data_IF_593672080660
#
_entry.id   IF_593672080660
#
_cell.length_a   1.000
_cell.length_b   1.000
_cell.length_c   1.000
_cell.angle_alpha   90.00
_cell.angle_beta   90.00
_cell.angle_gamma   90.00
#
_symmetry.space_group_name_H-M   'P 1'
#
loop_
_entity.id
_entity.type
_entity.pdbx_description
1 polymer ?
#
# COMPACT_ATOMS: atom_id res chain seq x y z
N UNK A 1 21.20 43.21 22.43
CA UNK A 1 21.24 44.36 22.44
C UNK A 1 20.22 44.69 21.68
N UNK A 2 18.18 44.63 21.41
CA UNK A 2 17.25 44.86 21.19
C UNK A 2 17.64 44.84 19.04
N UNK A 3 16.16 44.61 18.90
CA UNK A 3 14.57 44.09 18.93
C UNK A 3 13.97 43.45 17.84
N UNK A 4 13.07 42.77 17.92
CA UNK A 4 11.90 42.36 17.21
C UNK A 4 11.59 43.10 16.06
N UNK A 5 10.64 42.74 15.06
CA UNK A 5 9.27 43.12 15.00
C UNK A 5 8.71 42.47 13.83
N UNK A 6 7.73 41.27 14.33
CA UNK A 6 6.64 40.27 13.75
C UNK A 6 5.61 41.16 13.48
N UNK A 7 4.75 40.72 12.19
CA UNK A 7 3.64 41.28 11.74
C UNK A 7 2.62 40.73 11.37
N UNK A 8 1.86 40.18 12.38
CA UNK A 8 0.16 40.03 11.44
C UNK A 8 -0.65 41.09 11.61
N UNK A 9 -1.43 40.66 10.57
CA UNK A 9 -3.06 41.15 10.90
C UNK A 9 -3.44 41.35 9.11
N UNK A 10 -4.44 41.23 8.59
CA UNK A 10 -5.90 40.65 9.09
C UNK A 10 -7.29 40.91 8.06
N UNK A 11 -8.03 39.94 8.31
CA UNK A 11 -9.22 39.80 6.92
C UNK A 11 -9.75 41.12 7.76
N UNK A 12 -10.77 41.44 6.45
CA UNK A 12 -12.06 41.58 6.35
C UNK A 12 -12.82 40.87 5.14
N UNK A 13 -14.25 40.44 5.08
CA UNK A 13 -15.29 40.79 5.63
C UNK A 13 -16.43 41.14 4.60
N UNK A 14 -17.27 39.89 4.83
CA UNK A 14 -18.41 39.71 4.09
C UNK A 14 -19.66 40.57 3.70
N UNK A 15 -20.31 41.42 2.77
CA UNK A 15 -21.41 41.56 3.20
C UNK A 15 -21.93 41.48 1.32
N UNK A 16 -23.35 40.86 1.35
CA UNK A 16 -24.59 40.77 0.65
C UNK A 16 -24.67 41.89 -0.32
N UNK A 17 -25.41 41.46 -1.30
CA UNK A 17 -26.31 42.30 -2.39
C UNK A 17 -27.43 40.95 -2.62
N UNK A 18 -28.47 41.03 -2.50
CA UNK A 18 -29.64 40.81 -2.72
C UNK A 18 -30.84 41.73 -3.77
N UNK A 19 -32.11 40.90 -4.40
CA UNK A 19 -32.53 41.83 -5.30
C UNK A 19 -32.32 42.02 -6.48
N UNK A 20 -33.70 42.11 -7.10
CA UNK A 20 -35.13 41.68 -7.28
C UNK A 20 -34.63 40.63 -9.20
N UNK A 21 -36.78 40.36 -9.17
CA UNK A 21 -37.46 39.95 -8.24
C UNK A 21 -38.40 39.46 -9.97
N UNK A 22 -39.87 38.75 -9.25
CA UNK A 22 -40.96 38.66 -10.33
C UNK A 22 -41.10 37.74 -10.98
N UNK A 23 -42.14 36.68 -11.17
CA UNK A 23 -43.12 36.87 -10.37
C UNK A 23 -43.95 35.76 -10.76
N UNK A 24 -44.76 35.48 -8.94
CA UNK A 24 -46.00 35.24 -8.64
C UNK A 24 -46.90 34.29 -9.49
N UNK A 25 -47.51 33.32 -9.15
CA UNK A 25 -49.01 32.85 -9.13
C UNK A 25 -49.52 32.51 -7.48
N UNK A 26 -50.47 32.61 -6.95
CA UNK A 26 -50.86 32.64 -5.71
C UNK A 26 -52.12 31.19 -5.95
N UNK A 27 -52.13 30.67 -4.98
CA UNK A 27 -53.54 30.64 -4.01
C UNK A 27 -53.42 29.49 -2.24
N UNK A 28 -53.37 30.61 -1.75
CA UNK A 28 -53.95 30.15 -0.71
C UNK A 28 -55.19 29.38 -0.22
N UNK A 29 -55.61 28.36 0.60
CA UNK A 29 -56.70 28.14 1.13
C UNK A 29 -56.25 27.46 2.70
N UNK A 30 -56.64 28.02 3.23
CA UNK A 30 -56.86 28.05 4.94
C UNK A 30 -58.04 26.97 5.28
N UNK A 31 -57.73 26.22 6.44
CA UNK A 31 -58.63 25.65 7.41
C UNK A 31 -58.31 24.48 8.22
N UNK A 32 -58.49 25.14 9.72
CA UNK A 32 -58.34 24.58 11.25
C UNK A 32 -59.69 23.32 11.12
N UNK A 33 -58.72 22.40 11.88
CA UNK A 33 -60.28 21.52 12.55
C UNK A 33 -59.98 20.34 12.95
N UNK A 34 -59.98 20.11 14.21
CA UNK A 34 -60.44 19.20 15.14
C UNK A 34 -59.97 17.62 14.65
N UNK A 35 -60.01 16.88 16.39
CA UNK A 35 -59.11 15.97 16.70
C UNK A 35 -60.51 14.68 16.66
N UNK A 36 -60.00 13.34 15.83
CA UNK A 36 -61.02 12.51 16.68
C UNK A 36 -59.92 11.01 16.14
N UNK A 37 -60.11 10.66 17.97
CA UNK A 37 -59.68 9.44 17.38
C UNK A 37 -59.95 7.98 16.82
N UNK A 38 -59.96 7.51 16.05
CA UNK A 38 -60.39 5.47 16.14
C UNK A 38 -59.43 4.68 16.16
N UNK A 39 -59.45 3.75 17.09
CA UNK A 39 -58.76 2.89 16.84
C UNK A 39 -59.34 1.91 15.51
N UNK A 40 -58.22 0.92 14.90
CA UNK A 40 -58.70 -0.51 14.93
C UNK A 40 -57.85 -0.55 14.04
N UNK A 41 -57.06 -2.09 13.92
CA UNK A 41 -56.93 -3.01 12.96
C UNK A 41 -55.82 -3.26 12.54
N UNK A 42 -54.93 -3.64 13.08
CA UNK A 42 -53.72 -4.96 12.76
C UNK A 42 -53.76 -5.60 11.41
N UNK A 43 -53.15 -5.67 10.05
CA UNK A 43 -52.74 -6.24 9.41
C UNK A 43 -51.47 -5.68 9.00
N UNK A 44 -50.90 -7.45 8.96
CA UNK A 44 -49.43 -7.74 8.86
C UNK A 44 -48.97 -7.10 7.60
N UNK A 45 -47.87 -6.43 7.24
CA UNK A 45 -47.03 -6.70 6.54
C UNK A 45 -45.85 -7.52 6.75
N UNK A 46 -45.19 -7.88 5.22
CA UNK A 46 -44.18 -8.90 5.51
C UNK A 46 -42.86 -8.37 6.11
N UNK A 47 -41.97 -8.40 7.15
CA UNK A 47 -41.14 -7.83 7.79
C UNK A 47 -40.15 -8.17 7.05
N UNK A 48 -39.20 -7.41 6.21
CA UNK A 48 -37.90 -7.73 5.69
C UNK A 48 -36.69 -7.79 6.96
N UNK A 49 -36.15 -9.61 6.31
CA UNK A 49 -35.13 -9.68 7.52
C UNK A 49 -34.84 -8.67 7.95
N UNK A 50 -34.67 -8.75 9.48
CA UNK A 50 -34.25 -7.43 10.00
C UNK A 50 -32.25 -8.00 9.95
N UNK A 51 -31.74 -6.62 9.67
CA UNK A 51 -30.64 -6.14 10.17
C UNK A 51 -30.26 -6.25 11.92
N UNK A 52 -30.67 -6.66 12.43
CA UNK A 52 -30.59 -7.11 13.64
C UNK A 52 -29.49 -6.57 13.98
N UNK A 53 -29.38 -5.30 14.93
CA UNK A 53 -28.08 -4.40 15.73
C UNK A 53 -27.82 -5.56 16.41
N UNK A 54 -26.23 -6.48 15.71
CA UNK A 54 -26.07 -7.63 16.95
C UNK A 54 -25.19 -6.74 17.83
N UNK A 55 -25.32 -7.22 19.12
CA UNK A 55 -24.96 -7.20 20.26
C UNK A 55 -23.08 -6.65 20.39
N UNK A 56 -23.09 -5.76 20.88
CA UNK A 56 -21.34 -6.07 21.55
C UNK A 56 -20.86 -6.94 22.30
N UNK A 57 -20.24 -7.75 21.93
CA UNK A 57 -19.66 -8.65 22.41
C UNK A 57 -18.08 -8.51 23.28
N UNK A 58 -18.27 -7.93 24.79
CA UNK A 58 -17.49 -8.06 25.53
C UNK A 58 -16.23 -8.68 25.82
N UNK A 59 -14.61 -8.73 25.46
CA UNK A 59 -14.03 -10.00 25.38
C UNK A 59 -12.81 -9.81 26.83
N UNK A 60 -13.12 -10.52 28.01
CA UNK A 60 -12.33 -10.25 28.79
C UNK A 60 -10.63 -10.27 28.47
N UNK A 61 -9.78 -10.08 29.08
CA UNK A 61 -8.06 -9.94 29.17
C UNK A 61 -7.61 -11.45 29.15
N UNK A 62 -8.26 -12.18 28.12
CA UNK A 62 -7.72 -13.64 28.43
C UNK A 62 -8.28 -14.53 26.62
N UNK A 63 -6.79 -14.68 26.21
CA UNK A 63 -6.66 -15.38 24.58
C UNK A 63 -7.19 -16.27 24.42
N UNK A 64 -7.95 -17.10 25.13
CA UNK A 64 -8.78 -18.22 25.47
C UNK A 64 -10.39 -17.86 25.24
N UNK A 65 -10.72 -16.63 25.42
CA UNK A 65 -11.97 -16.44 25.73
C UNK A 65 -11.88 -15.08 24.04
N UNK A 66 -11.02 -14.76 23.30
CA UNK A 66 -10.78 -14.58 22.31
C UNK A 66 -11.27 -15.12 21.56
N UNK A 67 -10.36 -16.68 21.43
CA UNK A 67 -10.68 -17.86 20.68
C UNK A 67 -12.53 -18.05 20.72
N UNK A 68 -12.77 -18.20 21.77
CA UNK A 68 -14.10 -19.01 22.02
C UNK A 68 -14.92 -17.70 21.43
N UNK A 69 -15.13 -16.07 21.98
CA UNK A 69 -15.78 -15.13 20.92
C UNK A 69 -15.86 -15.59 19.43
N UNK A 70 -14.69 -15.59 18.86
CA UNK A 70 -14.69 -15.78 17.56
C UNK A 70 -15.45 -16.76 16.89
N UNK A 71 -15.47 -18.26 17.50
CA UNK A 71 -16.08 -19.15 17.70
C UNK A 71 -17.80 -19.06 17.10
N UNK A 72 -17.87 -18.44 18.79
CA UNK A 72 -19.34 -17.80 18.51
C UNK A 72 -19.99 -17.22 17.33
N UNK A 73 -18.85 -16.30 17.40
CA UNK A 73 -19.13 -15.06 16.29
C UNK A 73 -19.41 -16.26 14.89
N UNK A 74 -18.55 -16.51 14.75
CA UNK A 74 -18.95 -17.43 13.30
C UNK A 74 -20.55 -18.50 13.29
N UNK A 75 -20.44 -19.23 14.19
CA UNK A 75 -21.59 -19.81 14.44
C UNK A 75 -22.84 -18.96 14.24
N UNK A 76 -22.85 -17.65 15.02
CA UNK A 76 -23.59 -16.86 15.01
C UNK A 76 -24.31 -16.11 13.69
N UNK A 77 -23.30 -16.03 12.75
CA UNK A 77 -23.27 -15.53 11.30
C UNK A 77 -22.62 -14.01 11.18
N UNK A 78 -21.88 -13.78 12.49
CA UNK A 78 -20.93 -12.61 13.00
C UNK A 78 -21.22 -11.87 14.21
N UNK A 79 -20.40 -11.11 14.11
CA UNK A 79 -20.44 -10.63 15.49
C UNK A 79 -19.12 -8.94 15.95
N UNK A 80 -19.97 -7.87 16.81
CA UNK A 80 -18.68 -7.17 16.91
C UNK A 80 -17.96 -7.67 18.09
N UNK A 81 -16.75 -7.77 18.10
CA UNK A 81 -16.09 -8.02 19.30
C UNK A 81 -15.38 -6.36 20.20
N UNK A 82 -15.64 -6.69 21.64
CA UNK A 82 -14.35 -5.61 21.94
C UNK A 82 -13.51 -5.90 23.02
N UNK A 83 -12.85 -5.52 22.49
CA UNK A 83 -11.21 -6.23 23.69
C UNK A 83 -11.11 -5.28 24.78
N UNK A 84 -10.70 -5.86 25.78
CA UNK A 84 -10.08 -5.20 27.37
C UNK A 84 -9.24 -4.65 26.98
N UNK A 85 -9.80 -3.23 26.97
CA UNK A 85 -8.56 -2.28 26.97
C UNK A 85 -7.24 -1.99 27.29
N UNK A 86 -6.49 -1.71 26.26
CA UNK A 86 -4.86 -1.81 26.29
C UNK A 86 -4.19 -3.73 26.92
N UNK A 87 -5.44 -4.18 26.93
CA UNK A 87 -4.73 -6.12 27.17
C UNK A 87 -3.90 -6.66 25.95
N UNK A 88 -2.92 -7.45 26.98
CA UNK A 88 -2.24 -7.98 26.20
C UNK A 88 -2.82 -9.92 25.57
N UNK A 89 -3.17 -10.10 24.75
CA UNK A 89 -3.63 -11.58 24.39
C UNK A 89 -2.65 -12.48 24.11
N UNK A 90 -2.00 -13.14 25.04
CA UNK A 90 -0.64 -13.85 24.05
C UNK A 90 -1.62 -15.02 23.62
N UNK A 91 -1.07 -15.77 22.42
CA UNK A 91 -1.26 -17.02 21.82
C UNK A 91 -0.33 -18.19 21.77
N UNK A 92 -0.24 -18.77 22.84
CA UNK A 92 0.93 -19.84 22.89
C UNK A 92 0.96 -20.96 21.69
N UNK A 93 0.08 -21.11 20.74
CA UNK A 93 -0.03 -22.26 20.19
C UNK A 93 -1.24 -21.98 18.76
N UNK A 94 -1.25 -22.70 17.91
CA UNK A 94 -2.11 -22.72 16.55
C UNK A 94 -3.70 -22.85 17.21
N UNK A 95 -4.63 -22.46 16.35
CA UNK A 95 -5.82 -22.91 16.73
C UNK A 95 -6.29 -23.94 16.18
N UNK A 96 -7.06 -24.92 16.12
CA UNK A 96 -7.07 -26.37 16.20
C UNK A 96 -8.51 -26.56 15.57
N UNK A 97 -9.15 -25.74 14.66
CA UNK A 97 -10.38 -26.57 14.51
C UNK A 97 -10.52 -27.95 14.30
N UNK A 98 -11.84 -28.57 15.02
CA UNK A 98 -12.08 -29.45 14.94
C UNK A 98 -13.19 -30.13 14.09
N UNK A 99 -12.68 -31.33 13.23
CA UNK A 99 -13.14 -31.42 11.99
C UNK A 99 -14.96 -31.40 11.49
N UNK A 100 -15.50 -30.85 12.00
CA UNK A 100 -17.05 -30.65 12.70
C UNK A 100 -17.51 -29.16 11.66
N UNK A 101 -16.72 -28.28 11.26
CA UNK A 101 -17.27 -27.05 10.21
C UNK A 101 -16.26 -26.08 9.44
N UNK A 102 -16.05 -27.23 8.36
CA UNK A 102 -15.43 -26.67 7.06
C UNK A 102 -16.12 -25.90 6.22
N UNK A 103 -17.13 -25.01 6.81
CA UNK A 103 -17.79 -24.65 5.65
C UNK A 103 -19.08 -24.36 4.66
N UNK A 104 -18.26 -25.45 3.87
CA UNK A 104 -19.01 -26.24 2.93
C UNK A 104 -18.61 -25.55 1.33
N UNK A 105 -16.90 -24.91 1.12
CA UNK A 105 -16.38 -24.04 0.25
C UNK A 105 -14.84 -24.56 0.20
N UNK A 106 -14.64 -26.00 -0.65
CA UNK A 106 -13.96 -26.60 -0.88
C UNK A 106 -13.95 -26.58 -2.53
N UNK A 107 -12.84 -25.78 -2.95
CA UNK A 107 -12.65 -25.89 -4.25
C UNK A 107 -13.19 -25.53 -5.51
N UNK A 108 -13.38 -24.59 -6.15
CA UNK A 108 -13.63 -24.48 -7.47
C UNK A 108 -13.07 -23.05 -7.92
N UNK A 109 -11.79 -22.27 -8.01
CA UNK A 109 -11.27 -21.70 -8.00
C UNK A 109 -9.49 -21.16 -8.70
N UNK A 110 -9.13 -22.51 -7.45
CA UNK A 110 -7.63 -22.58 -8.01
C UNK A 110 -7.47 -23.24 -9.38
N UNK A 111 -8.42 -23.59 -9.67
CA UNK A 111 -8.71 -24.49 -11.11
C UNK A 111 -8.59 -23.49 -12.86
N UNK A 112 -8.79 -22.26 -12.09
CA UNK A 112 -9.40 -21.37 -13.51
C UNK A 112 -7.98 -20.19 -14.39
N UNK A 113 -7.01 -20.13 -13.29
CA UNK A 113 -5.69 -19.79 -13.89
C UNK A 113 -4.91 -20.65 -14.41
N UNK A 114 -5.30 -21.34 -14.28
CA UNK A 114 -4.49 -22.89 -15.50
C UNK A 114 -4.82 -22.56 -16.89
N UNK A 115 -5.40 -21.51 -17.38
CA UNK A 115 -5.71 -21.01 -18.78
C UNK A 115 -4.75 -20.03 -19.50
N UNK A 116 -3.36 -19.31 -19.12
CA UNK A 116 -3.32 -18.51 -20.26
C UNK A 116 -1.63 -18.87 -19.96
N UNK A 117 -1.29 -19.49 -20.84
CA UNK A 117 0.62 -19.95 -21.16
C UNK A 117 1.66 -20.49 -20.87
N UNK A 118 2.09 -21.47 -21.31
CA UNK A 118 3.23 -22.56 -20.94
C UNK A 118 4.25 -22.46 -20.11
N UNK A 119 4.57 -22.62 -19.42
CA UNK A 119 6.09 -21.90 -18.54
C UNK A 119 5.56 -22.21 -16.66
N UNK A 120 4.81 -21.66 -16.11
CA UNK A 120 4.76 -21.84 -14.54
C UNK A 120 3.97 -23.04 -14.50
N UNK A 121 5.15 -24.51 -13.81
CA UNK A 121 4.16 -25.46 -13.30
C UNK A 121 3.69 -24.66 -11.51
N UNK A 122 2.67 -24.43 -11.91
CA UNK A 122 2.04 -23.70 -10.34
C UNK A 122 2.19 -24.96 -9.13
N UNK A 123 2.26 -24.37 -8.31
CA UNK A 123 2.48 -25.52 -6.96
C UNK A 123 1.30 -26.12 -6.83
N UNK A 124 0.83 -27.30 -6.38
CA UNK A 124 -0.45 -27.78 -6.10
C UNK A 124 -1.39 -27.06 -5.52
N UNK A 125 -2.73 -27.16 -5.79
CA UNK A 125 -3.72 -26.55 -5.10
C UNK A 125 -3.61 -26.73 -3.54
N UNK A 126 -3.78 -25.55 -2.50
CA UNK A 126 -3.78 -25.20 -1.20
C UNK A 126 -4.04 -25.76 -0.22
N UNK A 127 -3.27 -27.09 0.10
CA UNK A 127 -4.31 -27.85 1.55
C UNK A 127 -4.65 -26.97 2.54
N UNK A 128 -6.01 -26.72 2.94
CA UNK A 128 -6.05 -25.66 4.12
C UNK A 128 -5.93 -26.61 5.38
N UNK A 129 -5.14 -27.71 5.45
CA UNK A 129 -4.44 -28.54 6.60
C UNK A 129 -3.17 -27.41 6.76
N UNK A 130 -2.79 -26.84 5.95
CA UNK A 130 -1.47 -25.84 6.46
C UNK A 130 -1.08 -24.59 6.32
N UNK A 131 -2.72 -23.89 6.52
CA UNK A 131 -3.36 -22.76 6.98
C UNK A 131 -3.29 -23.01 8.23
N UNK A 132 -1.81 -22.53 9.13
CA UNK A 132 -1.63 -22.34 10.87
C UNK A 132 -2.07 -21.33 11.27
N UNK A 133 -3.47 -20.81 11.21
CA UNK A 133 -3.72 -19.58 12.53
C UNK A 133 -4.19 -19.80 13.50
N UNK A 134 -3.58 -19.01 14.70
CA UNK A 134 -3.85 -18.51 15.75
C UNK A 134 -4.96 -18.18 16.58
N UNK A 135 -5.85 -18.26 15.33
CA UNK A 135 -7.21 -17.55 15.92
C UNK A 135 -8.23 -18.16 15.18
N UNK A 136 -9.66 -18.77 15.43
CA UNK A 136 -10.63 -19.46 14.16
C UNK A 136 -10.49 -18.41 12.58
N UNK A 137 -10.55 -19.19 11.76
CA UNK A 137 -10.83 -18.88 10.50
C UNK A 137 -12.10 -17.47 10.17
N UNK A 138 -11.70 -16.59 9.62
CA UNK A 138 -13.12 -15.83 9.64
C UNK A 138 -14.25 -15.99 8.06
N UNK A 139 -15.03 -16.72 8.78
CA UNK A 139 -15.93 -16.89 7.63
C UNK A 139 -17.20 -16.05 7.29
N UNK A 140 -17.57 -14.85 8.49
CA UNK A 140 -18.66 -14.35 8.78
C UNK A 140 -18.36 -12.84 8.88
N UNK A 141 -18.86 -11.88 8.88
CA UNK A 141 -18.84 -10.44 8.81
C UNK A 141 -18.55 -10.70 10.50
N UNK A 142 -17.09 -9.86 10.82
CA UNK A 142 -16.57 -9.80 12.65
C UNK A 142 -15.85 -8.62 12.59
N UNK A 143 -16.25 -7.53 12.94
CA UNK A 143 -15.53 -6.64 13.61
C UNK A 143 -15.01 -6.94 15.31
N UNK A 144 -13.83 -6.34 15.41
CA UNK A 144 -12.56 -5.93 16.27
C UNK A 144 -12.21 -4.67 16.57
N UNK A 145 -12.89 -4.63 17.68
CA UNK A 145 -12.25 -3.14 18.46
C UNK A 145 -11.55 -3.41 19.47
N UNK A 146 -10.45 -3.45 19.19
CA UNK A 146 -9.19 -3.51 20.08
C UNK A 146 -8.93 -2.99 21.09
N UNK A 147 -9.63 -1.36 21.56
CA UNK A 147 -9.23 -0.77 22.63
C UNK A 147 -7.83 -0.42 22.70
N UNK A 148 -7.09 -0.27 21.65
CA UNK A 148 -5.80 -0.79 22.14
C UNK A 148 -4.95 -1.56 22.99
N UNK A 149 -5.53 -2.79 22.14
CA UNK A 149 -4.92 -4.09 23.07
C UNK A 149 -3.80 -4.92 22.12
N UNK A 150 -2.85 -5.23 22.70
CA UNK A 150 -2.41 -6.33 21.59
C UNK A 150 -2.46 -7.71 21.88
N UNK A 151 -2.84 -8.36 19.97
CA UNK A 151 -2.74 -9.85 19.58
C UNK A 151 -1.59 -10.17 19.64
N UNK A 152 -0.77 -11.05 20.35
CA UNK A 152 1.07 -11.11 20.22
C UNK A 152 0.89 -12.80 19.76
N UNK A 153 2.06 -13.37 19.38
CA UNK A 153 2.22 -14.23 19.42
C UNK A 153 3.51 -14.83 20.29
N UNK A 154 3.50 -15.82 21.16
CA UNK A 154 4.26 -16.26 22.05
C UNK A 154 5.90 -16.54 21.20
N UNK A 155 7.00 -15.74 21.80
CA UNK A 155 7.94 -16.60 20.89
C UNK A 155 8.95 -17.55 20.84
N UNK A 156 8.24 -18.59 21.88
CA UNK A 156 8.74 -19.61 21.65
C UNK A 156 7.68 -20.70 21.38
N UNK A 157 6.51 -19.79 20.94
CA UNK A 157 5.61 -20.77 19.92
C UNK A 157 6.19 -21.63 18.38
N UNK A 158 5.45 -22.30 17.82
CA UNK A 158 5.54 -22.42 16.97
C UNK A 158 4.79 -21.42 15.58
N UNK A 159 5.33 -21.60 14.58
CA UNK A 159 4.90 -20.52 13.55
C UNK A 159 3.51 -20.79 13.21
N UNK A 160 2.77 -19.28 13.49
CA UNK A 160 1.31 -19.36 13.00
C UNK A 160 1.51 -17.59 12.44
N UNK A 161 0.08 -17.57 11.58
CA UNK A 161 -0.22 -16.15 11.71
C UNK A 161 -1.23 -15.65 12.70
N UNK A 162 -2.27 -14.89 12.52
CA UNK A 162 -3.36 -14.47 13.69
C UNK A 162 -4.13 -14.84 13.00
N UNK A 163 -4.51 -13.90 11.92
CA UNK A 163 -5.99 -14.39 10.98
C UNK A 163 -5.87 -14.66 9.38
N UNK A 164 -6.65 -15.97 9.22
CA UNK A 164 -7.01 -15.93 7.81
C UNK A 164 -8.29 -15.47 7.73
N UNK A 165 -9.24 -14.82 6.68
CA UNK A 165 -10.18 -14.68 6.06
C UNK A 165 -10.01 -15.17 4.80
N UNK A 166 -11.37 -16.27 4.56
CA UNK A 166 -11.65 -16.70 3.86
C UNK A 166 -12.77 -16.04 2.61
N UNK A 167 -13.29 -16.62 1.62
CA UNK A 167 -13.84 -16.39 0.64
C UNK A 167 -15.57 -15.79 1.31
N UNK A 168 -16.07 -14.77 0.94
CA UNK A 168 -17.53 -14.32 2.09
C UNK A 168 -16.97 -13.70 3.52
N UNK A 169 -15.98 -14.18 4.03
CA UNK A 169 -15.66 -13.65 5.27
C UNK A 169 -14.99 -12.08 5.56
N UNK A 170 -16.17 -11.57 5.85
CA UNK A 170 -15.20 -9.87 6.53
C UNK A 170 -14.96 -9.74 8.07
N UNK A 171 -13.57 -9.32 7.69
CA UNK A 171 -12.76 -8.71 8.92
C UNK A 171 -12.38 -7.11 9.21
N UNK A 172 -13.10 -6.66 10.20
CA UNK A 172 -13.13 -5.07 10.31
C UNK A 172 -12.07 -5.42 11.76
N UNK A 173 -10.46 -4.80 11.75
CA UNK A 173 -9.70 -4.64 12.89
C UNK A 173 -9.75 -3.25 13.02
N UNK A 174 -10.00 -2.76 14.12
CA UNK A 174 -9.78 -1.11 14.39
C UNK A 174 -8.84 -1.49 16.40
N UNK A 175 -8.01 -0.10 15.74
CA UNK A 175 -7.29 0.09 17.51
C UNK A 175 -6.58 -0.88 18.18
N UNK A 176 -5.78 -1.92 17.58
CA UNK A 176 -5.12 -3.17 17.96
C UNK A 176 -3.69 -3.30 17.31
N UNK A 177 -2.98 -3.85 17.81
CA UNK A 177 -1.45 -4.16 17.51
C UNK A 177 -1.52 -5.07 17.16
N UNK A 178 -1.03 -6.06 16.38
CA UNK A 178 -0.72 -7.82 16.07
C UNK A 178 0.63 -7.65 16.05
N UNK A 179 1.40 -8.08 17.14
CA UNK A 179 2.47 -8.48 16.96
C UNK A 179 3.63 -9.73 17.37
N UNK A 180 4.36 -9.75 16.46
CA UNK A 180 5.43 -11.09 16.28
C UNK A 180 4.35 -12.12 15.92
N UNK A 181 3.46 -12.21 14.84
CA UNK A 181 2.96 -13.14 13.90
C UNK A 181 4.02 -13.53 12.67
N UNK A 182 4.16 -14.88 12.91
CA UNK A 182 4.79 -15.92 11.99
C UNK A 182 4.60 -16.86 11.76
N UNK A 183 4.31 -16.98 10.06
CA UNK A 183 3.53 -17.96 9.38
C UNK A 183 5.13 -18.23 8.24
N UNK A 184 5.08 -19.99 8.25
CA UNK A 184 5.58 -20.55 7.57
C UNK A 184 5.50 -20.44 6.42
N UNK A 185 3.75 -19.73 6.01
CA UNK A 185 3.71 -19.50 4.17
C UNK A 185 2.85 -18.10 4.43
N UNK A 186 2.45 -17.98 3.61
CA UNK A 186 2.17 -16.31 3.27
C UNK A 186 1.54 -15.47 4.27
N UNK A 187 1.83 -14.17 4.71
CA UNK A 187 0.78 -13.32 5.51
C UNK A 187 1.41 -13.78 7.12
N UNK A 188 2.27 -13.11 7.53
CA UNK A 188 3.10 -12.83 8.67
C UNK A 188 2.09 -12.86 9.81
N UNK A 189 1.22 -11.95 9.88
CA UNK A 189 -0.12 -11.76 10.90
C UNK A 189 -1.53 -12.25 10.17
N UNK A 190 -1.83 -11.87 9.16
CA UNK A 190 -2.99 -11.23 8.44
C UNK A 190 -2.94 -12.13 6.85
N UNK A 191 -3.44 -13.01 6.44
CA UNK A 191 -3.94 -13.48 4.80
C UNK A 191 -5.20 -13.15 4.91
N UNK A 192 -5.84 -12.72 3.49
CA UNK A 192 -7.01 -11.93 3.20
C UNK A 192 -7.27 -13.12 2.49
N UNK A 193 -7.58 -13.87 1.83
CA UNK A 193 -7.70 -14.67 0.87
C UNK A 193 -8.82 -14.27 -0.56
N UNK A 194 -8.88 -14.76 -1.37
CA UNK A 194 -9.27 -14.50 -2.83
C UNK A 194 -11.17 -14.07 -2.35
N UNK A 195 -11.60 -13.11 -2.72
CA UNK A 195 -12.90 -13.22 -2.61
C UNK A 195 -13.74 -12.80 -0.97
N UNK A 196 -12.44 -12.56 0.15
CA UNK A 196 -12.53 -12.08 1.25
C UNK A 196 -12.20 -11.06 1.43
N UNK A 197 -12.79 -10.06 2.24
CA UNK A 197 -12.60 -8.21 2.37
C UNK A 197 -11.92 -8.30 4.13
N UNK A 198 -11.32 -7.16 3.88
CA UNK A 198 -10.46 -6.68 5.26
C UNK A 198 -10.42 -5.33 5.36
N UNK A 199 -11.06 -4.98 6.44
CA UNK A 199 -10.17 -3.03 6.81
C UNK A 199 -9.73 -3.09 7.65
N UNK A 200 -8.44 -2.39 7.69
CA UNK A 200 -7.68 -2.40 8.61
C UNK A 200 -7.11 -1.46 8.87
N UNK A 201 -7.96 -0.80 10.62
CA UNK A 201 -8.16 1.01 10.79
C UNK A 201 -7.34 1.20 12.36
N UNK A 202 -6.07 2.27 12.04
CA UNK A 202 -5.75 2.42 13.11
C UNK A 202 -5.16 0.98 14.01
N UNK A 203 -4.40 0.34 13.54
CA UNK A 203 -3.71 -0.89 13.29
C UNK A 203 -2.50 -0.62 13.31
N UNK A 204 -1.90 -1.77 14.67
CA UNK A 204 -0.22 -2.02 13.90
C UNK A 204 0.23 -3.14 14.32
N UNK A 205 0.97 -3.20 13.39
CA UNK A 205 1.39 -4.80 12.81
C UNK A 205 3.23 -4.68 12.89
N UNK A 206 3.39 -5.48 13.63
CA UNK A 206 5.05 -5.54 14.30
C UNK A 206 5.93 -6.30 14.53
N UNK A 207 7.10 -6.62 14.04
CA UNK A 207 7.83 -7.91 14.22
C UNK A 207 6.97 -8.84 13.36
N UNK A 208 6.58 -8.84 12.82
CA UNK A 208 5.97 -10.16 12.04
C UNK A 208 6.54 -10.16 10.72
N UNK A 209 6.67 -11.76 10.89
CA UNK A 209 7.29 -12.28 9.28
C UNK A 209 6.85 -13.74 8.60
N UNK A 210 6.56 -13.56 7.40
CA UNK A 210 6.71 -14.68 6.67
C UNK A 210 7.72 -15.21 6.38
N UNK A 211 7.66 -16.96 6.12
CA UNK A 211 8.77 -17.62 5.66
C UNK A 211 8.59 -18.11 4.32
N UNK A 212 7.09 -17.72 4.13
CA UNK A 212 6.96 -18.87 2.37
C UNK A 212 7.98 -18.29 1.15
N UNK A 213 8.41 -19.34 1.33
CA UNK A 213 10.01 -19.48 0.20
C UNK A 213 9.32 -18.76 -1.02
N UNK A 214 8.00 -18.86 -1.66
CA UNK A 214 7.65 -17.97 -3.06
C UNK A 214 6.62 -17.13 -2.64
N UNK A 215 6.28 -16.75 -1.62
CA UNK A 215 5.09 -15.54 -1.53
C UNK A 215 5.41 -14.91 -0.26
N UNK A 216 4.80 -14.09 0.34
CA UNK A 216 5.55 -12.99 1.53
C UNK A 216 4.23 -12.32 2.29
N UNK A 217 4.42 -11.10 2.34
CA UNK A 217 2.94 -10.53 3.35
C UNK A 217 3.86 -10.72 4.66
N UNK A 218 5.09 -9.96 5.02
CA UNK A 218 5.59 -10.20 6.10
C UNK A 218 4.76 -9.69 7.42
N UNK A 219 4.09 -8.89 6.99
CA UNK A 219 3.03 -8.40 7.96
C UNK A 219 1.71 -8.84 7.48
N UNK A 220 1.69 -8.64 6.17
CA UNK A 220 -0.44 -8.66 5.52
C UNK A 220 0.10 -9.52 4.77
N UNK A 221 -0.48 -10.30 3.52
CA UNK A 221 -0.78 -10.72 2.46
C UNK A 221 -2.17 -10.58 2.07
N UNK A 222 -2.74 -9.96 1.03
CA UNK A 222 -3.83 -9.34 0.50
C UNK A 222 -3.85 -9.88 -0.86
N UNK A 223 -4.86 -11.62 -0.97
CA UNK A 223 -5.39 -11.65 -2.18
C UNK A 223 -6.50 -11.54 -2.38
N UNK A 224 -7.36 -10.97 -2.10
CA UNK A 224 -8.95 -10.45 -1.44
C UNK A 224 -8.72 -8.99 -1.90
N UNK A 225 -9.95 -8.55 -1.24
CA UNK A 225 -10.26 -6.86 -0.93
C UNK A 225 -9.72 -6.18 0.49
N UNK A 226 -9.27 -5.46 0.39
CA UNK A 226 -8.36 -4.47 1.66
C UNK A 226 -8.56 -3.14 1.09
N UNK A 227 -9.16 -2.56 2.89
CA UNK A 227 -9.26 -1.44 3.14
C UNK A 227 -8.16 -1.18 3.86
N UNK A 228 -6.71 -0.15 4.21
CA UNK A 228 -5.76 0.05 5.26
C UNK A 228 -6.07 1.58 5.22
N UNK A 229 -6.26 1.65 6.46
CA UNK A 229 -5.68 3.35 6.94
C UNK A 229 -5.52 3.60 8.55
N UNK A 230 -5.05 4.52 8.53
CA UNK A 230 -4.40 5.56 9.88
C UNK A 230 -3.50 4.63 10.47
N UNK A 231 -2.97 3.07 9.80
CA UNK A 231 -1.96 2.23 10.39
C UNK A 231 -0.59 2.14 10.48
N UNK A 232 0.19 1.33 11.23
CA UNK A 232 1.60 1.27 11.34
C UNK A 232 2.03 0.11 10.60
N UNK A 233 3.02 -0.02 9.96
CA UNK A 233 4.07 -1.62 9.89
C UNK A 233 5.47 -0.94 9.60
N UNK A 234 5.92 -1.69 10.82
CA UNK A 234 6.72 -1.91 11.67
C UNK A 234 7.94 -2.83 11.78
N UNK A 235 8.76 -2.92 11.06
CA UNK A 235 9.86 -4.29 11.41
C UNK A 235 9.70 -5.23 10.76
N UNK A 236 8.67 -5.74 9.91
CA UNK A 236 7.77 -6.90 9.38
C UNK A 236 9.12 -7.59 7.70
N UNK A 237 9.00 -8.50 7.62
CA UNK A 237 10.08 -9.44 7.52
C UNK A 237 9.57 -10.43 6.00
N UNK A 238 9.35 -10.29 4.88
CA UNK A 238 9.02 -11.30 4.15
C UNK A 238 10.95 -12.16 3.72
N UNK A 239 10.74 -13.37 4.64
CA UNK A 239 12.27 -13.65 4.57
C UNK A 239 12.44 -15.24 3.55
N UNK A 240 11.17 -15.41 3.43
CA UNK A 240 11.40 -16.77 2.70
C UNK A 240 12.73 -16.40 1.13
N UNK A 241 13.32 -17.16 0.47
CA UNK A 241 14.07 -17.02 -0.43
C UNK A 241 13.86 -15.96 -1.55
N UNK A 242 12.57 -16.01 -2.16
CA UNK A 242 11.40 -15.19 -3.10
C UNK A 242 10.57 -13.98 -2.51
N UNK A 243 11.20 -14.01 -1.26
CA UNK A 243 9.69 -13.27 -0.19
C UNK A 243 9.67 -11.60 -0.65
N UNK A 244 8.30 -11.66 -0.97
CA UNK A 244 7.58 -10.16 -1.22
C UNK A 244 6.88 -9.40 -0.40
N UNK A 245 6.36 -7.89 -0.33
CA UNK A 245 6.00 -7.23 0.45
C UNK A 245 6.48 -7.17 2.09
N UNK A 246 7.86 -6.73 2.58
CA UNK A 246 7.97 -6.70 3.82
C UNK A 246 7.07 -6.62 4.64
N UNK A 247 6.02 -5.68 4.54
CA UNK A 247 5.20 -5.12 5.32
C UNK A 247 3.87 -5.71 4.99
N UNK A 248 3.58 -5.29 3.54
CA UNK A 248 2.53 -5.86 2.79
C UNK A 248 2.62 -6.34 1.42
N UNK A 249 1.58 -7.42 0.72
CA UNK A 249 2.00 -8.12 -0.35
C UNK A 249 0.26 -8.00 -0.63
N UNK A 250 0.54 -7.45 -1.82
CA UNK A 250 -1.03 -7.33 -2.26
C UNK A 250 -0.89 -8.36 -4.34
N UNK A 251 -1.76 -8.97 -3.80
CA UNK A 251 -2.20 -9.87 -5.30
C UNK A 251 -3.74 -9.59 -5.38
N UNK A 252 -4.15 -9.35 -4.75
CA UNK A 252 -5.25 -8.90 -4.60
C UNK A 252 -5.97 -7.40 -4.75
N UNK A 253 -6.75 -6.66 -4.25
CA UNK A 253 -7.20 -5.00 -4.63
C UNK A 253 -7.17 -4.64 -3.41
N UNK A 254 -6.51 -3.97 -3.37
CA UNK A 254 -5.82 -2.74 -2.26
C UNK A 254 -6.03 -0.82 -1.93
N UNK A 255 -6.96 -1.01 -1.17
CA UNK A 255 -6.57 0.53 -0.67
C UNK A 255 -5.64 1.09 0.41
N UNK A 256 -4.81 1.95 0.43
CA UNK A 256 -4.23 2.22 1.55
C UNK A 256 -4.02 3.42 1.75
N UNK A 257 -4.08 4.16 2.63
CA UNK A 257 -4.47 5.48 3.24
C UNK A 257 -3.85 6.36 4.59
N UNK A 258 -2.88 7.01 4.44
CA UNK A 258 -2.71 7.57 5.82
C UNK A 258 -1.85 6.91 6.55
N UNK A 259 -1.20 5.83 5.87
CA UNK A 259 -0.99 4.93 6.43
C UNK A 259 1.16 4.79 6.74
N UNK A 260 1.69 4.53 7.75
CA UNK A 260 3.42 4.29 8.18
C UNK A 260 3.89 3.17 7.82
N UNK A 261 4.82 3.06 6.42
CA UNK A 261 5.77 1.79 6.72
C UNK A 261 7.42 1.71 6.69
N UNK A 262 7.79 1.37 7.85
CA UNK A 262 9.03 1.43 8.44
C UNK A 262 9.71 0.70 8.63
N UNK A 263 11.22 0.35 8.46
CA UNK A 263 12.47 -0.51 8.88
C UNK A 263 11.01 -2.40 8.28
N UNK A 264 10.76 -2.20 6.84
CA UNK A 264 10.46 -3.32 7.03
C UNK A 264 11.02 -3.81 5.93
N UNK A 265 11.50 -5.75 5.27
CA UNK A 265 12.60 -6.23 4.66
C UNK A 265 11.94 -6.97 4.21
N UNK A 266 11.99 -7.60 2.80
CA UNK A 266 11.91 -8.34 1.55
C UNK A 266 13.11 -8.59 0.69
N UNK A 267 13.18 -10.52 0.42
CA UNK A 267 14.22 -10.49 0.09
C UNK A 267 14.39 -10.52 -1.42
N UNK A 268 13.08 -10.21 -2.27
CA UNK A 268 12.77 -10.40 -3.45
C UNK A 268 12.52 -8.75 -3.73
N UNK A 269 10.90 -8.49 -3.62
CA UNK A 269 10.77 -6.93 -3.65
C UNK A 269 9.67 -6.65 -2.85
N UNK A 270 9.86 -4.69 -2.70
CA UNK A 270 8.63 -4.32 -1.98
C UNK A 270 9.36 -4.61 -0.55
N UNK A 271 10.51 -4.06 -0.18
CA UNK A 271 10.25 -4.04 1.69
C UNK A 271 9.12 -3.37 2.57
N UNK A 272 8.51 -2.24 1.65
CA UNK A 272 7.29 -1.38 2.68
C UNK A 272 5.93 -2.58 2.20
N UNK A 273 5.39 -2.23 0.63
CA UNK A 273 4.35 -2.47 -0.05
C UNK A 273 5.55 -3.53 -1.25
N UNK A 274 4.53 -4.72 -1.32
CA UNK A 274 4.68 -4.83 -2.79
C UNK A 274 3.64 -5.49 -3.34
N UNK A 275 3.06 -4.44 -4.63
CA UNK A 275 2.20 -4.93 -5.42
C UNK A 275 2.65 -5.98 -6.51
N UNK A 276 1.69 -7.35 -6.60
CA UNK A 276 2.17 -8.06 -7.51
C UNK A 276 1.15 -8.50 -8.62
N UNK A 277 0.92 -8.53 -9.59
CA UNK A 277 -0.08 -9.42 -10.25
C UNK A 277 -1.77 -8.53 -9.42
N UNK A 278 -2.07 -7.92 -9.16
CA UNK A 278 -2.83 -7.00 -8.17
C UNK A 278 -3.14 -5.70 -8.76
N UNK A 279 -4.07 -4.94 -7.54
CA UNK A 279 -4.44 -3.33 -8.05
C UNK A 279 -4.19 -2.81 -6.99
N UNK A 280 -3.37 -1.55 -6.31
CA UNK A 280 -3.24 -0.63 -5.73
C UNK A 280 -3.54 1.15 -5.75
N UNK A 281 -4.34 1.38 -4.78
CA UNK A 281 -4.28 2.91 -4.72
C UNK A 281 -3.76 3.41 -3.32
N UNK A 282 -2.34 3.87 -3.62
CA UNK A 282 -2.45 4.52 -1.97
C UNK A 282 -2.24 6.01 -2.03
N UNK A 283 -2.08 6.28 -1.18
CA UNK A 283 -2.83 7.83 -0.59
C UNK A 283 -2.52 8.11 0.61
N UNK A 284 -1.37 9.52 0.40
CA UNK A 284 -0.93 10.26 1.95
C UNK A 284 -0.09 8.64 2.50
N UNK A 285 0.85 8.04 2.20
CA UNK A 285 1.83 7.41 2.63
C UNK A 285 2.72 7.17 3.14
N UNK A 286 3.47 7.11 3.83
CA UNK A 286 5.20 7.03 4.19
C UNK A 286 5.69 6.00 4.37
N UNK A 287 6.48 5.34 3.74
CA UNK A 287 7.55 4.56 3.55
C UNK A 287 9.08 4.81 3.69
N UNK A 288 9.47 4.31 4.93
CA UNK A 288 10.38 5.30 5.72
C UNK A 288 11.61 3.65 6.26
N UNK A 289 12.96 3.89 5.32
CA UNK A 289 13.80 3.07 5.96
C UNK A 289 13.59 1.13 5.92
N UNK A 290 12.84 1.34 4.82
CA UNK A 290 12.34 -0.29 4.40
C UNK A 290 13.14 -0.49 3.13
N UNK A 291 13.87 -2.39 3.36
CA UNK A 291 14.69 -2.75 2.25
C UNK A 291 14.09 -3.84 1.39
N UNK A 292 14.90 -3.95 0.34
CA UNK A 292 14.15 -5.43 -0.25
C UNK A 292 15.72 -5.34 -1.60
N UNK A 293 15.21 -6.33 -2.25
CA UNK A 293 16.03 -6.55 -3.76
C UNK A 293 15.78 -5.48 -4.82
N UNK A 294 14.42 -5.65 -4.38
CA UNK A 294 13.88 -4.30 -5.62
C UNK A 294 13.04 -3.47 -4.83
N UNK A 295 13.13 -2.57 -5.13
CA UNK A 295 11.55 -1.54 -4.43
C UNK A 295 11.95 -1.50 -3.13
N UNK A 296 12.75 -0.55 -2.52
CA UNK A 296 13.13 -0.83 -1.24
C UNK A 296 11.52 -0.43 -0.23
N UNK A 297 10.98 1.14 -0.35
CA UNK A 297 9.75 1.30 -0.42
C UNK A 297 8.50 0.72 -0.81
N UNK A 298 8.76 0.35 -2.19
CA UNK A 298 7.57 0.08 -2.76
C UNK A 298 7.46 -0.34 -4.20
N UNK A 299 7.13 -1.50 -4.52
CA UNK A 299 7.52 -2.35 -5.79
C UNK A 299 6.12 -2.71 -6.42
N UNK A 300 6.50 -2.26 -7.88
CA UNK A 300 4.88 -2.77 -8.48
C UNK A 300 5.17 -3.88 -10.08
N UNK A 301 4.99 -4.90 -9.92
CA UNK A 301 5.38 -6.36 -10.71
C UNK A 301 4.21 -6.86 -11.12
N UNK A 302 3.96 -6.56 -12.84
CA UNK A 302 2.89 -7.28 -13.52
C UNK A 302 1.88 -6.69 -13.12
N UNK A 303 1.49 -5.17 -12.68
CA UNK A 303 0.69 -4.53 -11.87
C UNK A 303 -0.11 -3.43 -12.00
N UNK A 304 -1.22 -2.88 -11.43
CA UNK A 304 -1.40 -1.46 -11.08
C UNK A 304 -1.50 -0.81 -10.77
N UNK A 305 -0.70 0.18 -10.31
CA UNK A 305 -0.17 0.63 -8.85
C UNK A 305 -0.34 2.65 -8.95
N UNK A 306 -1.58 3.17 -8.47
CA UNK A 306 -1.63 4.48 -8.45
C UNK A 306 -1.33 4.66 -7.26
N UNK A 307 -0.47 5.92 -6.81
CA UNK A 307 0.20 6.48 -5.65
C UNK A 307 0.18 8.16 -5.87
N UNK A 308 -0.33 8.96 -4.79
CA UNK A 308 -0.17 9.80 -4.33
C UNK A 308 -0.15 10.46 -3.48
N UNK A 309 0.60 11.68 -3.27
CA UNK A 309 0.78 12.42 -1.81
C UNK A 309 1.77 11.86 -0.69
N UNK A 310 2.75 11.29 -1.47
CA UNK A 310 3.11 9.98 -0.75
C UNK A 310 4.78 9.86 -0.79
N UNK A 311 5.66 9.49 0.46
CA UNK A 311 6.81 9.60 0.83
C UNK A 311 7.59 8.64 0.41
N UNK A 312 8.66 8.46 -0.10
CA UNK A 312 9.58 7.22 0.04
C UNK A 312 11.05 7.94 0.58
N UNK A 313 11.14 7.57 1.51
CA UNK A 313 12.60 7.96 2.34
C UNK A 313 12.93 6.92 2.58
N UNK A 314 14.71 7.42 2.31
CA UNK A 314 15.96 6.34 3.24
C UNK A 314 15.90 5.25 2.74
N UNK A 315 14.79 4.56 1.82
CA UNK A 315 14.28 3.23 1.75
C UNK A 315 15.98 2.65 1.42
N UNK A 316 16.55 1.14 1.09
CA UNK A 316 17.57 0.51 0.60
C UNK A 316 17.09 -0.52 -0.24
N UNK A 317 17.65 -0.38 -1.65
CA UNK A 317 17.86 -2.05 -2.32
C UNK A 317 18.56 -2.10 -3.14
N UNK A 318 18.92 -3.53 -4.03
CA UNK A 318 19.76 -3.28 -5.16
C UNK A 318 19.24 -2.76 -6.19
N UNK A 319 18.05 -2.60 -6.52
CA UNK A 319 17.24 -1.86 -7.66
C UNK A 319 15.97 -1.33 -6.86
N UNK A 320 15.96 0.43 -7.77
CA UNK A 320 15.03 1.36 -7.03
C UNK A 320 14.99 1.62 -5.46
N UNK A 321 16.13 1.67 -5.45
CA UNK A 321 15.98 1.83 -3.69
C UNK A 321 14.80 2.73 -2.71
N UNK A 322 13.98 4.10 -3.44
CA UNK A 322 12.76 4.05 -2.96
C UNK A 322 11.89 3.27 -3.80
N UNK A 323 11.47 3.23 -5.02
CA UNK A 323 10.22 2.28 -5.83
C UNK A 323 11.14 1.36 -7.08
N UNK A 324 10.41 0.49 -7.46
CA UNK A 324 10.75 -0.60 -8.82
C UNK A 324 9.48 -0.50 -9.31
N UNK A 325 9.56 -0.86 -10.51
CA UNK A 325 8.19 -1.20 -11.91
C UNK A 325 8.95 -1.92 -12.64
N UNK A 326 8.15 -3.04 -12.60
CA UNK A 326 8.52 -4.05 -13.65
C UNK A 326 7.00 -4.45 -14.26
N UNK A 327 7.33 -4.52 -15.69
CA UNK A 327 6.36 -5.03 -16.77
C UNK A 327 4.48 -4.47 -15.94
N UNK A 328 5.04 -2.88 -15.68
CA UNK A 328 4.02 -2.88 -14.48
C UNK A 328 3.50 -1.51 -14.76
N UNK A 329 1.91 -0.53 -14.79
CA UNK A 329 1.66 0.49 -15.06
C UNK A 329 1.82 0.77 -13.33
N UNK A 330 2.67 1.81 -12.86
CA UNK A 330 3.00 2.79 -12.04
C UNK A 330 2.73 4.15 -12.04
N UNK A 331 1.44 4.94 -11.67
CA UNK A 331 1.00 6.28 -11.72
C UNK A 331 1.95 7.02 -10.33
N UNK A 332 2.45 7.82 -10.44
CA UNK A 332 2.70 8.96 -9.36
C UNK A 332 2.35 10.30 -9.07
N UNK A 333 1.93 11.16 -8.47
CA UNK A 333 1.34 12.00 -8.15
C UNK A 333 1.75 12.52 -6.89
N UNK A 334 2.18 13.87 -6.98
CA UNK A 334 2.95 14.75 -6.00
C UNK A 334 3.91 13.57 -4.46
N UNK A 335 4.94 12.95 -5.32
CA UNK A 335 5.83 12.06 -4.65
C UNK A 335 6.83 13.31 -4.24
N UNK A 336 7.49 12.84 -2.64
CA UNK A 336 8.39 13.12 -2.14
C UNK A 336 9.70 11.74 -2.19
N UNK A 337 10.19 11.47 -2.94
CA UNK A 337 11.49 10.65 -3.09
C UNK A 337 12.69 11.09 -2.70
N UNK A 338 13.07 10.61 -1.24
CA UNK A 338 14.48 11.47 -0.74
C UNK A 338 15.45 10.04 -0.56
N UNK A 339 16.95 10.65 -0.34
CA UNK A 339 17.35 10.17 0.44
C UNK A 339 17.54 8.49 0.28
N UNK A 340 17.08 8.05 -1.01
CA UNK A 340 16.34 6.89 -1.52
C UNK A 340 18.18 6.20 -2.14
N UNK A 341 18.48 4.76 -1.31
CA UNK A 341 19.68 4.49 -2.05
C UNK A 341 19.84 3.05 -2.19
N UNK A 342 20.17 2.68 -3.61
CA UNK A 342 20.26 1.60 -4.28
C UNK A 342 22.05 1.07 -4.65
N UNK A 343 22.18 -0.54 -4.87
CA UNK A 343 23.53 -0.78 -5.02
C UNK A 343 23.94 -1.06 -6.39
N UNK A 344 22.73 -1.13 -7.21
CA UNK A 344 22.87 -1.36 -8.42
C UNK A 344 22.40 -0.85 -9.92
N UNK A 345 20.90 -0.02 -9.52
CA UNK A 345 20.18 0.55 -10.69
C UNK A 345 19.48 1.28 -9.60
N UNK A 346 18.98 3.02 -10.38
CA UNK A 346 17.35 3.60 -9.60
C UNK A 346 17.76 3.63 -8.18
N UNK A 347 18.62 4.72 -7.78
CA UNK A 347 18.29 5.09 -6.39
C UNK A 347 17.02 5.61 -5.87
N UNK A 348 16.68 6.60 -6.59
CA UNK A 348 15.01 6.70 -6.06
C UNK A 348 14.73 5.74 -7.25
N UNK A 349 14.08 5.64 -8.25
CA UNK A 349 13.18 5.25 -8.65
C UNK A 349 13.56 4.02 -9.62
N UNK A 350 13.47 2.66 -10.39
CA UNK A 350 13.63 2.40 -11.47
C UNK A 350 12.41 1.92 -11.73
N UNK A 351 12.77 1.49 -13.26
CA UNK A 351 11.49 1.48 -13.69
C UNK A 351 11.75 0.43 -15.13
N UNK A 352 11.35 -0.80 -15.62
CA UNK A 352 11.71 -1.82 -16.66
C UNK A 352 10.86 -2.26 -17.23
N UNK A 353 10.58 -2.21 -18.51
CA UNK A 353 9.57 -2.42 -19.78
C UNK A 353 8.28 -2.38 -19.45
N UNK A 354 7.64 -1.06 -18.24
CA UNK A 354 6.45 -0.22 -17.71
C UNK A 354 6.31 0.88 -18.04
N UNK A 355 4.78 1.76 -17.49
CA UNK A 355 4.40 2.79 -17.77
C UNK A 355 4.65 3.98 -16.17
N UNK A 356 5.21 4.56 -15.95
CA UNK A 356 5.78 5.17 -15.36
C UNK A 356 5.68 6.78 -15.69
N UNK A 357 4.39 6.97 -15.57
CA UNK A 357 4.20 8.66 -15.17
C UNK A 357 4.37 9.22 -13.57
N UNK A 358 5.06 10.26 -13.61
CA UNK A 358 5.32 10.60 -12.66
C UNK A 358 5.24 12.75 -12.92
N UNK A 359 3.83 12.74 -12.05
CA UNK A 359 3.27 14.34 -11.86
C UNK A 359 3.79 15.00 -10.48
N UNK A 360 4.25 16.35 -11.08
CA UNK A 360 3.97 17.05 -9.28
C UNK A 360 4.70 16.83 -8.41
N UNK A 361 5.94 16.12 -8.59
CA UNK A 361 6.83 15.23 -7.96
C UNK A 361 8.58 15.40 -7.53
N UNK A 362 9.09 15.47 -6.63
CA UNK A 362 10.01 15.12 -6.34
C UNK A 362 10.98 14.14 -5.81
N UNK A 363 12.23 14.14 -6.87
CA UNK A 363 13.17 13.00 -6.89
C UNK A 363 14.42 13.68 -6.41
N UNK A 364 14.60 13.62 -4.85
CA UNK A 364 16.02 14.28 -4.46
C UNK A 364 17.04 13.28 -3.50
N UNK A 365 18.18 13.97 -3.99
CA UNK A 365 18.96 13.49 -3.34
C UNK A 365 19.34 12.14 -3.17
N UNK A 366 18.73 11.09 -3.99
CA UNK A 366 18.93 9.63 -3.78
C UNK A 366 20.24 9.30 -4.51
N UNK A 367 20.88 7.93 -3.78
CA UNK A 367 22.37 7.93 -4.35
C UNK A 367 22.08 6.26 -4.92
N UNK A 368 22.59 5.91 -6.10
CA UNK A 368 23.58 5.02 -6.57
C UNK A 368 24.65 4.20 -7.05
N UNK A 369 24.95 2.88 -6.80
CA UNK A 369 26.22 2.59 -6.97
C UNK A 369 26.51 2.14 -8.14
N UNK A 370 24.99 1.82 -9.33
CA UNK A 370 25.70 1.90 -10.99
C UNK A 370 24.89 2.88 -11.70
N UNK A 371 23.56 2.46 -11.96
CA UNK A 371 22.96 3.63 -13.20
C UNK A 371 21.71 4.44 -12.54
N UNK A 372 21.55 5.23 -13.05
CA UNK A 372 20.00 6.53 -12.91
C UNK A 372 20.20 6.90 -11.09
N UNK A 373 20.75 7.74 -10.95
CA UNK A 373 20.35 7.64 -9.31
C UNK A 373 19.03 8.20 -8.59
N UNK A 374 18.85 9.34 -9.30
CA UNK A 374 17.27 9.69 -9.76
C UNK A 374 16.54 8.67 -10.04
N UNK A 375 16.87 8.80 -11.28
CA UNK A 375 15.49 7.67 -12.00
C UNK A 375 16.30 6.36 -13.03
N UNK A 376 16.07 5.32 -12.86
CA UNK A 376 16.50 4.42 -14.18
C UNK A 376 15.22 3.89 -14.70
N UNK A 377 15.38 4.19 -16.63
CA UNK A 377 14.89 3.37 -17.25
C UNK A 377 15.25 2.86 -18.01
N UNK A 378 14.62 1.13 -17.95
CA UNK A 378 14.84 0.29 -18.95
C UNK A 378 13.91 0.07 -20.12
N UNK A 379 13.72 -0.04 -21.42
CA UNK A 379 12.81 -0.39 -21.71
C UNK A 379 10.99 0.08 -21.81
N UNK A 380 11.14 1.32 -21.36
CA UNK A 380 10.06 1.71 -20.08
C UNK A 380 9.39 3.26 -20.85
N UNK A 381 8.56 3.46 -20.52
CA UNK A 381 8.15 4.69 -21.06
C UNK A 381 7.73 5.39 -19.68
N UNK A 382 8.64 6.49 -19.49
CA UNK A 382 8.95 7.61 -18.35
C UNK A 382 8.43 8.70 -18.72
N UNK A 383 7.71 9.30 -18.07
CA UNK A 383 7.11 10.91 -17.73
C UNK A 383 7.11 11.78 -17.32
N UNK A 384 7.81 12.41 -17.22
CA UNK A 384 8.12 13.50 -15.82
C UNK A 384 7.64 14.83 -16.03
N UNK A 385 6.47 14.98 -15.01
CA UNK A 385 5.91 16.34 -15.61
C UNK A 385 5.49 17.29 -14.23
N UNK A 386 5.92 18.77 -14.54
CA UNK A 386 5.26 19.15 -13.22
C UNK A 386 6.60 18.99 -12.25
N UNK A 387 7.52 18.07 -12.40
CA UNK A 387 8.62 17.43 -11.44
C UNK A 387 10.05 18.14 -10.90
N UNK A 388 10.82 17.42 -10.00
CA UNK A 388 12.10 17.93 -10.06
C UNK A 388 13.14 17.14 -10.01
N UNK A 389 13.69 16.50 -10.39
CA UNK A 389 14.90 15.46 -10.29
C UNK A 389 16.43 16.31 -9.91
N UNK A 390 16.57 16.23 -8.13
CA UNK A 390 17.66 17.28 -8.05
C UNK A 390 18.59 16.58 -7.47
N UNK A 391 19.81 16.57 -7.53
CA UNK A 391 20.55 16.36 -6.38
C UNK A 391 20.96 14.48 -6.00
N UNK A 392 20.51 14.23 -7.32
CA UNK A 392 20.91 12.77 -7.25
C UNK A 392 22.16 12.03 -7.37
N UNK A 393 22.86 11.27 -6.77
CA UNK A 393 24.59 10.48 -7.16
C UNK A 393 24.65 9.43 -7.67
N UNK A 394 25.31 9.34 -8.67
CA UNK A 394 25.69 8.04 -9.24
C UNK A 394 26.98 7.29 -9.16
N UNK A 395 27.63 6.59 -7.87
CA UNK A 395 29.18 6.68 -7.32
C UNK A 395 29.12 5.21 -8.22
N UNK A 396 30.36 5.23 -8.65
CA UNK A 396 31.09 4.23 -9.09
C UNK A 396 31.84 4.25 -10.45
N UNK A 397 32.75 2.82 -10.56
CA UNK A 397 33.57 3.27 -12.07
C UNK A 397 32.73 3.47 -13.22
N UNK A 398 32.00 3.02 -13.34
CA UNK A 398 30.79 2.76 -14.60
C UNK A 398 29.82 3.60 -14.25
N UNK A 399 29.18 4.48 -13.38
CA UNK A 399 28.07 4.93 -12.91
C UNK A 399 28.22 6.24 -13.67
N UNK A 400 26.71 6.10 -14.53
CA UNK A 400 26.50 7.17 -15.06
C UNK A 400 24.90 7.86 -15.17
N UNK A 401 24.68 8.68 -15.58
CA UNK A 401 23.32 9.70 -15.32
C UNK A 401 22.92 9.53 -13.92
N UNK A 402 23.51 10.46 -13.09
CA UNK A 402 22.75 11.22 -11.69
C UNK A 402 21.44 11.26 -11.79
N UNK A 403 21.02 12.00 -12.72
CA UNK A 403 19.74 12.20 -12.62
C UNK A 403 18.87 10.91 -13.40
N UNK A 404 18.74 10.95 -14.49
CA UNK A 404 18.19 9.92 -15.38
C UNK A 404 18.82 9.08 -16.23
N UNK A 405 19.13 8.05 -16.34
CA UNK A 405 19.64 6.58 -17.20
C UNK A 405 18.20 6.60 -17.61
N UNK A 406 18.28 6.58 -19.48
CA UNK A 406 17.15 5.70 -19.97
C UNK A 406 17.99 4.98 -21.53
N UNK A 407 17.51 3.58 -21.52
CA UNK A 407 17.86 2.62 -22.61
C UNK A 407 16.73 2.19 -23.18
N UNK A 408 16.40 1.87 -24.57
CA UNK A 408 15.15 1.37 -25.68
C UNK A 408 14.12 2.55 -24.74
N UNK A 409 12.81 2.14 -25.15
CA UNK A 409 11.22 3.02 -24.82
C UNK A 409 11.39 4.55 -24.73
N UNK A 410 11.35 5.23 -24.20
CA UNK A 410 10.69 6.60 -23.86
C UNK A 410 10.48 7.22 -22.97
N UNK A 411 10.97 8.77 -23.29
CA UNK A 411 11.53 9.57 -21.97
C UNK A 411 11.02 10.68 -22.35
N UNK A 412 9.73 11.05 -21.73
CA UNK A 412 9.49 12.56 -22.03
C UNK A 412 9.49 13.59 -21.05
N UNK A 413 9.94 15.06 -21.00
CA UNK A 413 10.04 15.52 -20.16
C UNK A 413 9.35 17.23 -20.02
N UNK A 414 8.57 17.30 -18.85
CA UNK A 414 7.20 18.30 -19.37
C UNK A 414 7.42 19.07 -18.31
N UNK A 415 7.53 20.55 -18.26
CA UNK A 415 8.27 21.78 -17.38
C UNK A 415 8.38 20.97 -15.86
N UNK A 416 9.42 20.49 -15.72
CA UNK A 416 10.10 19.88 -15.19
C UNK A 416 11.62 20.23 -15.32
N UNK A 417 12.36 19.77 -13.81
CA UNK A 417 13.83 20.50 -13.49
C UNK A 417 14.72 19.04 -13.49
N UNK A 418 16.09 19.11 -14.19
CA UNK A 418 16.59 18.23 -13.71
C UNK A 418 17.76 18.91 -13.35
N UNK A 419 18.04 18.82 -12.35
CA UNK A 419 19.27 19.82 -11.75
C UNK A 419 20.12 19.51 -10.42
N UNK A 420 21.27 19.81 -10.82
CA UNK A 420 22.45 19.06 -9.79
C UNK A 420 23.05 17.59 -9.46
N UNK A 421 22.40 16.97 -10.54
CA UNK A 421 22.55 15.50 -10.54
C UNK A 421 24.02 15.08 -10.76
N UNK A 422 24.39 14.28 -10.34
CA UNK A 422 25.83 13.75 -10.26
C UNK A 422 26.15 12.33 -10.85
N UNK A 423 26.91 11.81 -11.62
CA UNK A 423 27.98 10.50 -11.99
C UNK A 423 29.15 10.57 -12.05
N UNK A 424 29.88 9.50 -11.65
CA UNK A 424 31.16 9.37 -11.67
C UNK A 424 31.76 9.48 -13.42
N UNK A 425 30.42 9.26 -14.11
CA UNK A 425 31.18 9.19 -15.74
C UNK A 425 29.76 10.23 -16.40
N UNK A 426 30.38 10.82 -17.40
CA UNK A 426 29.58 11.35 -18.40
C UNK A 426 28.26 10.61 -18.63
N UNK A 427 26.79 11.25 -18.66
CA UNK A 427 26.88 12.07 -18.33
C UNK A 427 26.35 12.31 -17.08
N UNK A 428 25.96 13.31 -16.00
CA UNK A 428 25.26 13.64 -14.18
C UNK A 428 23.82 13.59 -14.53
N UNK A 429 23.15 14.61 -15.98
CA UNK A 429 21.92 14.83 -16.11
C UNK A 429 21.20 13.82 -16.43
N UNK A 430 20.86 13.96 -17.93
CA UNK A 430 20.01 12.74 -18.59
C UNK A 430 21.23 11.70 -19.73
N UNK A 431 21.65 10.84 -19.08
CA UNK A 431 21.83 9.12 -19.90
C UNK A 431 20.57 8.95 -20.89
N UNK A 432 20.73 8.80 -22.33
CA UNK A 432 19.90 7.97 -23.28
C UNK A 432 21.00 6.74 -24.10
N UNK A 433 20.36 6.06 -24.72
CA UNK A 433 21.11 5.03 -25.05
C UNK A 433 19.80 4.17 -26.19
N UNK A 434 19.42 4.43 -27.43
CA UNK A 434 18.48 3.62 -28.27
C UNK A 434 16.77 4.24 -27.33
N UNK A 435 16.82 5.11 -26.69
CA UNK A 435 15.50 6.03 -26.05
C UNK A 435 15.87 7.04 -26.68
N UNK A 436 13.91 6.97 -27.22
CA UNK A 436 13.34 8.13 -27.46
C UNK A 436 13.39 9.21 -26.33
N UNK A 437 14.01 10.46 -26.56
CA UNK A 437 13.80 11.34 -25.29
C UNK A 437 13.46 12.96 -25.79
N UNK A 438 12.73 12.85 -25.22
CA UNK A 438 11.53 14.51 -26.05
C UNK A 438 11.69 15.47 -24.78
N UNK A 439 11.98 16.62 -24.67
CA UNK A 439 11.78 17.49 -23.70
C UNK A 439 11.83 18.94 -24.38
N UNK A 440 9.97 19.27 -23.39
CA UNK A 440 9.64 20.60 -23.72
C UNK A 440 10.30 22.10 -23.58
N UNK A 441 10.31 23.20 -24.21
CA UNK A 441 10.41 24.35 -23.73
C UNK A 441 10.19 24.67 -22.52
N UNK A 442 9.93 23.96 -21.65
CA UNK A 442 9.42 24.24 -20.54
C UNK A 442 10.54 24.51 -19.25
N UNK A 443 11.05 23.09 -19.72
CA UNK A 443 11.92 21.92 -18.94
C UNK A 443 13.15 22.80 -19.08
N UNK A 444 13.98 22.21 -17.87
CA UNK A 444 15.49 22.62 -17.73
C UNK A 444 15.93 21.38 -17.56
N UNK A 445 17.51 21.26 -18.26
CA UNK A 445 18.63 20.17 -18.11
C UNK A 445 19.84 20.90 -17.58
N UNK A 446 20.03 21.32 -16.17
CA UNK A 446 21.16 22.20 -15.81
C UNK A 446 22.09 21.74 -14.78
N UNK A 447 22.91 22.35 -14.30
CA UNK A 447 23.99 22.44 -13.50
C UNK A 447 24.32 20.96 -13.34
N UNK A 448 24.19 19.76 -13.65
CA UNK A 448 24.90 18.39 -13.83
C UNK A 448 25.97 18.37 -13.97
N UNK A 449 26.68 17.39 -13.30
CA UNK A 449 27.83 16.82 -13.04
C UNK A 449 28.28 15.90 -13.36
N UNK A 450 29.04 15.45 -14.73
CA UNK A 450 30.54 16.70 -15.11
C UNK A 450 29.42 17.20 -16.21
N UNK A 451 28.49 16.40 -17.07
CA UNK A 451 27.59 17.12 -18.18
C UNK A 451 26.02 17.06 -17.74
N UNK A 452 25.48 17.71 -18.48
CA UNK A 452 23.89 17.76 -18.63
C UNK A 452 23.46 16.65 -19.09
N UNK A 453 24.12 16.53 -20.65
CA UNK A 453 23.49 15.06 -21.55
C UNK A 453 24.32 14.53 -22.64
N UNK A 454 25.67 15.69 -22.51
CA UNK A 454 26.66 15.32 -23.42
C UNK A 454 27.32 13.78 -22.75
N UNK A 455 28.19 12.78 -23.79
CA UNK A 455 27.97 11.52 -23.20
C UNK A 455 27.02 10.45 -23.59
N UNK A 456 25.82 11.05 -24.04
CA UNK A 456 24.46 10.14 -24.30
C UNK A 456 24.51 9.65 -25.78
N UNK A 457 24.70 8.27 -25.78
CA UNK A 457 24.31 7.71 -27.21
C UNK A 457 23.89 8.17 -28.05
N UNK A 458 22.45 8.99 -27.96
CA UNK A 458 21.75 9.46 -28.93
C UNK A 458 21.46 11.30 -28.58
N UNK A 459 21.62 12.20 -29.53
CA UNK A 459 21.56 13.68 -29.30
C UNK A 459 20.20 13.35 -28.41
N UNK A 460 20.54 14.51 -27.84
CA UNK A 460 18.76 15.06 -26.54
C UNK A 460 18.67 16.70 -27.14
N UNK A 461 17.88 16.71 -27.74
CA UNK A 461 17.33 18.11 -28.12
C UNK A 461 17.07 18.78 -26.47
N UNK A 462 17.01 20.23 -26.18
CA UNK A 462 16.70 20.72 -25.55
C UNK A 462 17.45 20.39 -24.12
N UNK A 463 18.55 19.80 -24.16
CA UNK A 463 19.08 19.38 -22.66
C UNK A 463 19.89 20.38 -22.27
N UNK A 464 20.51 21.51 -23.33
CA UNK A 464 21.57 22.38 -22.66
C UNK A 464 20.94 23.83 -22.49
N UNK A 465 19.87 23.85 -22.23
CA UNK A 465 18.93 25.39 -21.53
C UNK A 465 19.20 25.88 -20.24
#
# INVERSE_FOLDING_TARGET
MAAAADRALALPGLSRLSTAGSDDDRRADDRSGEDRERSDGERDRPTTPGTGKRGVVSVPCDAAKLVAALVTANAEGGAELRLAPKCRYVLTEAFHETDQYDGGIRDAREAADAAETPGDAEAPPHNPADDTAGLPVIYQPITIDGAGATIARDAQAAAFRFFTVRDGGELTLRDVELHNGRSAIEGGSVHVVHGATAVVERVTVSQSTSLSPEGGGGGIFNDGNMVVTDSTFIGNSASGAAGKGGGLLNGGVLTLKRSEFHRNSANAYGGGLGNYRGAAEVESVSFTQNSAVQGGGLASFSARTKVSDTELLNNTAQVGGGAANSDAVLVMRKMTIRGNTSTVNGGGISTVKGLTPLDDSVVDGNTTHGLGAGIYAEKANLLVRGSDVTRNEAVGATSTGGGIYATAGSVAIYTSKITHNASTLKPGGVFASHAQVKIDDESVVVENEPTNCEGSQVPIAHCFR
#
